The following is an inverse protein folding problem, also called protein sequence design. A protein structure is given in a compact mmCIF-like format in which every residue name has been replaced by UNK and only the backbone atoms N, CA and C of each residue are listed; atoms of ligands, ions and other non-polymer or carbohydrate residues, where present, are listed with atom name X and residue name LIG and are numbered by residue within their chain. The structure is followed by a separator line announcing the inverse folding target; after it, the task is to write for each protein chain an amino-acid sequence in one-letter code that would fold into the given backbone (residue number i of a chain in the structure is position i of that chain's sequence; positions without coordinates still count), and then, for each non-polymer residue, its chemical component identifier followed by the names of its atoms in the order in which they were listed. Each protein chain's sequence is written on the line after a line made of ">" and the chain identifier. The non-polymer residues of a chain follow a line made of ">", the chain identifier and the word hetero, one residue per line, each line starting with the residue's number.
data_IF_849405481858
#
_entry.id   IF_849405481858
#
_cell.length_a   1.000
_cell.length_b   1.000
_cell.length_c   1.000
_cell.angle_alpha   90.00
_cell.angle_beta   90.00
_cell.angle_gamma   90.00
#
_symmetry.space_group_name_H-M   'P 1'
#
loop_
_entity.id
_entity.type
_entity.pdbx_description
1 polymer ?
#
# COMPACT_ATOMS: atom_id res chain seq x y z
N UNK A 1 25.75 -18.83 33.13
CA UNK A 1 25.00 -17.59 32.75
C UNK A 1 25.42 -17.57 30.87
N UNK A 2 26.93 -18.26 30.94
CA UNK A 2 27.16 -17.97 29.71
C UNK A 2 26.22 -18.71 28.44
N UNK A 3 26.10 -19.95 29.00
CA UNK A 3 25.53 -20.72 27.93
C UNK A 3 24.09 -19.84 27.41
N UNK A 4 23.47 -19.28 28.33
CA UNK A 4 22.33 -18.69 28.02
C UNK A 4 21.95 -17.66 27.26
N UNK A 5 23.82 -17.00 27.23
CA UNK A 5 23.60 -16.22 26.19
C UNK A 5 24.07 -16.40 24.55
N UNK A 6 24.66 -17.74 24.96
CA UNK A 6 25.16 -17.72 22.90
C UNK A 6 24.00 -18.44 22.66
N UNK A 7 23.00 -19.36 23.61
CA UNK A 7 21.81 -19.84 22.98
C UNK A 7 20.84 -18.70 22.15
N UNK A 8 20.61 -17.34 23.12
CA UNK A 8 20.26 -16.05 22.72
C UNK A 8 20.78 -15.74 21.66
N UNK A 9 22.11 -15.98 21.62
CA UNK A 9 22.84 -15.10 20.77
C UNK A 9 22.49 -15.72 18.55
N UNK A 10 22.21 -17.64 19.18
CA UNK A 10 22.44 -17.99 17.99
C UNK A 10 20.29 -18.38 17.69
N UNK A 11 20.04 -17.99 18.66
CA UNK A 11 18.33 -17.50 18.28
C UNK A 11 17.84 -16.40 17.88
N UNK A 12 18.41 -15.57 18.07
CA UNK A 12 18.32 -13.71 17.24
C UNK A 12 19.49 -13.73 16.07
N UNK A 13 20.37 -14.50 15.49
CA UNK A 13 21.24 -14.79 14.30
C UNK A 13 19.94 -15.55 13.58
N UNK A 14 19.27 -16.76 14.39
CA UNK A 14 18.33 -17.29 13.71
C UNK A 14 17.33 -16.69 13.01
N UNK A 15 17.16 -15.58 14.06
CA UNK A 15 15.85 -15.13 13.22
C UNK A 15 16.16 -13.95 12.19
N UNK A 16 17.33 -13.48 12.36
CA UNK A 16 17.90 -12.31 11.44
C UNK A 16 17.91 -13.28 9.77
N UNK A 17 18.68 -14.06 10.02
CA UNK A 17 18.78 -14.77 8.90
C UNK A 17 16.74 -14.80 7.93
N UNK A 18 16.03 -15.41 9.40
CA UNK A 18 14.96 -15.95 8.44
C UNK A 18 13.66 -14.40 8.10
N UNK A 19 14.56 -13.66 8.61
CA UNK A 19 14.17 -12.05 8.25
C UNK A 19 14.34 -11.66 7.30
N UNK A 20 16.15 -11.88 6.82
CA UNK A 20 16.47 -11.38 5.51
C UNK A 20 16.21 -12.32 4.29
N UNK A 21 15.68 -13.89 4.74
CA UNK A 21 15.18 -14.99 3.79
C UNK A 21 13.97 -14.41 3.02
N UNK A 22 12.98 -13.65 3.93
CA UNK A 22 12.00 -13.16 4.00
C UNK A 22 11.82 -11.87 3.26
N UNK A 23 12.62 -11.10 3.17
CA UNK A 23 13.54 -9.72 2.31
C UNK A 23 13.53 -10.50 1.30
N UNK A 24 14.37 -11.01 0.61
CA UNK A 24 14.58 -11.66 -0.28
C UNK A 24 13.91 -12.30 -1.06
N UNK A 25 13.02 -12.90 -0.65
CA UNK A 25 11.81 -14.05 -0.79
C UNK A 25 10.66 -12.67 -1.32
N UNK A 26 10.78 -11.75 -0.57
CA UNK A 26 9.55 -10.53 -0.91
C UNK A 26 10.48 -9.60 -1.61
N UNK A 27 11.41 -9.97 -2.43
CA UNK A 27 12.07 -8.93 -3.91
C UNK A 27 10.58 -9.10 -4.09
N UNK A 28 10.62 -7.52 -4.44
CA UNK A 28 9.36 -6.62 -5.34
C UNK A 28 9.49 -7.57 -7.24
N UNK A 29 8.84 -8.42 -7.54
CA UNK A 29 8.95 -8.49 -9.08
C UNK A 29 8.89 -7.10 -10.02
N UNK A 30 10.62 -6.50 -10.09
CA UNK A 30 10.32 -5.61 -10.59
C UNK A 30 11.59 -5.89 -11.73
N UNK A 31 11.18 -6.89 -12.84
CA UNK A 31 12.01 -6.95 -14.14
C UNK A 31 12.48 -5.03 -14.13
N UNK A 32 13.46 -4.76 -13.08
CA UNK A 32 14.55 -3.66 -13.56
C UNK A 32 13.96 -2.38 -12.96
N UNK A 33 14.50 -2.12 -11.30
CA UNK A 33 14.55 -0.75 -11.04
C UNK A 33 13.49 -0.04 -9.72
N UNK A 34 13.44 -0.42 -8.50
CA UNK A 34 13.09 -0.04 -7.65
C UNK A 34 14.44 0.19 -6.47
N UNK A 35 14.62 1.39 -6.55
CA UNK A 35 15.62 1.60 -5.51
C UNK A 35 15.33 2.35 -4.42
N UNK A 36 14.97 1.49 -3.44
CA UNK A 36 14.68 2.27 -2.06
C UNK A 36 16.16 3.15 -1.77
N UNK A 37 15.89 3.99 -1.60
CA UNK A 37 17.19 5.21 -1.12
C UNK A 37 16.95 5.07 0.30
N UNK A 38 17.98 4.77 1.10
CA UNK A 38 18.49 4.82 2.98
C UNK A 38 19.09 6.17 2.88
N UNK A 39 19.01 7.55 2.62
CA UNK A 39 19.54 8.46 2.94
C UNK A 39 19.98 8.34 4.39
N UNK A 40 21.49 8.17 4.11
CA UNK A 40 22.47 8.27 5.73
C UNK A 40 22.63 9.20 5.96
N UNK A 41 21.92 9.71 7.41
CA UNK A 41 22.45 10.90 8.26
C UNK A 41 21.48 11.23 9.79
N UNK A 42 21.73 10.10 10.74
CA UNK A 42 21.48 10.58 12.10
C UNK A 42 22.40 9.55 12.60
N UNK A 43 23.07 9.63 13.92
CA UNK A 43 24.06 9.07 14.69
C UNK A 43 23.11 7.55 15.25
N UNK A 44 23.65 6.22 15.43
CA UNK A 44 23.10 5.24 16.23
C UNK A 44 22.68 4.47 17.12
N UNK A 45 22.29 5.79 17.87
CA UNK A 45 22.40 5.08 19.33
C UNK A 45 20.51 5.23 20.14
N UNK A 46 19.96 5.31 19.44
CA UNK A 46 18.39 5.32 19.80
C UNK A 46 17.30 4.52 19.19
N UNK A 47 17.77 3.87 18.64
CA UNK A 47 16.76 2.70 17.84
C UNK A 47 15.41 1.90 18.51
N UNK A 48 14.23 2.79 18.78
CA UNK A 48 13.09 1.54 19.10
C UNK A 48 12.72 1.02 17.76
N UNK A 49 12.49 0.01 17.37
CA UNK A 49 11.63 -1.11 16.47
C UNK A 49 11.31 0.37 15.19
N UNK A 50 12.27 0.38 14.03
CA UNK A 50 11.76 1.33 12.93
C UNK A 50 10.85 1.11 11.97
N UNK A 51 9.89 1.70 12.50
CA UNK A 51 8.31 2.00 11.05
C UNK A 51 9.90 1.82 9.63
N UNK A 52 8.62 0.47 9.25
CA UNK A 52 9.62 0.47 7.76
C UNK A 52 8.76 1.65 6.67
N UNK A 53 9.21 2.54 6.30
CA UNK A 53 8.50 3.43 5.34
C UNK A 53 9.39 2.98 3.85
N UNK A 54 8.43 2.66 3.20
CA UNK A 54 8.72 2.52 1.44
C UNK A 54 8.00 3.39 0.60
N UNK A 55 8.93 4.49 0.45
CA UNK A 55 8.44 4.97 -0.99
C UNK A 55 8.70 4.86 -2.36
N UNK A 56 7.84 4.57 -3.05
CA UNK A 56 7.35 4.52 -4.56
C UNK A 56 7.98 5.52 -5.19
N UNK A 57 9.18 5.74 -5.87
CA UNK A 57 9.34 7.05 -7.38
C UNK A 57 9.24 5.92 -8.64
N UNK A 58 8.90 6.40 -9.93
CA UNK A 58 9.24 6.06 -10.93
C UNK A 58 10.48 6.08 -11.40
N UNK A 59 11.39 4.69 -11.85
CA UNK A 59 12.94 5.06 -12.27
C UNK A 59 13.11 4.88 -13.95
N UNK A 60 13.97 6.11 -14.51
CA UNK A 60 14.25 5.79 -15.68
C UNK A 60 15.19 4.20 -16.07
N UNK A 61 15.37 3.08 -17.03
CA UNK A 61 16.19 2.52 -17.27
C UNK A 61 17.56 3.16 -18.28
N UNK A 62 18.74 2.00 -17.63
CA UNK A 62 19.98 3.01 -18.44
C UNK A 62 19.26 3.19 -19.86
N UNK A 63 18.81 2.75 -20.51
CA UNK A 63 18.73 2.57 -22.47
C UNK A 63 17.89 3.93 -22.98
N UNK A 64 17.30 4.47 -21.96
CA UNK A 64 16.21 5.92 -22.22
C UNK A 64 14.76 5.50 -22.87
N UNK A 65 14.65 4.36 -22.80
CA UNK A 65 13.34 3.49 -23.24
C UNK A 65 12.32 4.60 -22.87
N UNK A 66 11.03 4.96 -23.65
CA UNK A 66 9.67 5.71 -22.61
C UNK A 66 8.62 4.23 -22.08
N UNK A 67 9.10 4.15 -20.84
CA UNK A 67 8.12 3.23 -20.43
C UNK A 67 6.71 3.60 -20.28
N UNK A 68 5.51 2.94 -20.21
CA UNK A 68 3.85 3.64 -20.02
C UNK A 68 4.62 4.65 -18.78
N UNK A 69 3.77 5.84 -19.45
CA UNK A 69 3.62 6.78 -18.59
C UNK A 69 3.35 6.48 -16.93
N UNK A 70 3.41 5.25 -16.21
CA UNK A 70 2.70 4.73 -15.02
C UNK A 70 3.50 3.86 -14.44
N UNK A 71 3.33 3.48 -13.11
CA UNK A 71 3.63 2.20 -12.12
C UNK A 71 3.17 1.88 -11.13
N UNK A 72 2.87 1.06 -10.98
CA UNK A 72 1.88 0.27 -9.68
C UNK A 72 2.96 -0.57 -9.18
N UNK A 73 2.70 0.06 -7.66
CA UNK A 73 3.41 -0.71 -6.37
C UNK A 73 2.20 -1.32 -5.61
N UNK A 74 2.68 -3.12 -5.37
CA UNK A 74 1.40 -3.61 -4.51
C UNK A 74 2.13 -4.22 -3.15
N UNK A 75 1.40 -3.52 -2.47
CA UNK A 75 2.41 -4.16 -0.89
C UNK A 75 2.41 -5.86 -0.52
N UNK A 76 3.32 -6.72 0.10
CA UNK A 76 2.77 -8.14 0.44
C UNK A 76 1.40 -8.05 1.26
N UNK A 77 1.40 -9.49 1.55
CA UNK A 77 0.03 -9.67 2.76
C UNK A 77 0.09 -8.60 3.89
N UNK A 78 -0.79 -7.96 4.23
CA UNK A 78 -0.44 -7.62 5.38
C UNK A 78 -2.24 -7.95 5.75
N UNK A 79 -1.61 -8.54 7.22
CA UNK A 79 -2.40 -8.97 8.08
C UNK A 79 -2.15 -7.44 9.51
N UNK A 80 -3.24 -7.16 9.60
CA UNK A 80 -3.34 -6.35 10.84
C UNK A 80 -3.93 -7.05 12.16
N UNK A 81 -2.85 -7.64 13.16
CA UNK A 81 -3.27 -7.68 13.77
C UNK A 81 -4.29 -7.08 14.99
N UNK A 82 -5.31 -8.09 15.24
CA UNK A 82 -6.30 -7.38 16.00
C UNK A 82 -6.00 -7.81 17.45
N UNK A 83 -6.30 -6.48 18.12
CA UNK A 83 -5.73 -6.91 20.08
C UNK A 83 -7.01 -7.90 20.41
N UNK A 84 -8.28 -8.29 19.95
CA UNK A 84 -9.10 -8.96 20.53
C UNK A 84 -9.05 -10.11 19.43
N UNK A 85 -8.33 -10.63 18.50
CA UNK A 85 -8.50 -11.77 17.76
C UNK A 85 -9.40 -11.84 16.52
N UNK A 86 -10.26 -10.72 16.53
CA UNK A 86 -11.28 -10.39 15.91
C UNK A 86 -10.18 -10.06 14.01
N UNK A 87 -10.25 -11.05 13.09
CA UNK A 87 -10.02 -10.04 11.75
C UNK A 87 -10.91 -9.34 11.31
N UNK A 88 -10.88 -8.25 11.08
CA UNK A 88 -11.64 -7.22 11.11
C UNK A 88 -11.49 -6.01 9.50
N UNK A 89 -10.47 -5.60 9.71
CA UNK A 89 -10.44 -4.64 8.77
C UNK A 89 -8.88 -4.60 8.30
N UNK A 90 -8.03 -4.54 6.58
CA UNK A 90 -7.73 -4.43 6.20
C UNK A 90 -7.20 -2.80 5.86
N UNK A 91 -6.21 -2.16 6.58
CA UNK A 91 -6.29 -0.51 5.97
C UNK A 91 -5.17 -0.30 6.13
N UNK A 92 -4.37 1.12 5.04
CA UNK A 92 -3.27 1.34 4.84
C UNK A 92 -3.71 3.09 4.67
N UNK A 93 -2.71 3.79 5.36
CA UNK A 93 -2.81 5.34 4.88
C UNK A 93 -1.71 5.65 3.63
N UNK A 94 -1.74 6.99 3.26
CA UNK A 94 -0.69 7.23 1.81
C UNK A 94 -0.60 8.34 2.43
N UNK A 95 0.26 9.40 2.76
CA UNK A 95 0.89 10.37 2.45
C UNK A 95 1.19 10.59 2.14
N UNK A 96 0.59 11.72 0.64
CA UNK A 96 1.39 12.27 -0.37
C UNK A 96 2.31 13.23 -0.17
N UNK A 97 3.68 12.84 -0.50
CA UNK A 97 4.65 13.51 -0.64
C UNK A 97 5.26 14.79 -1.64
N UNK A 98 4.53 13.96 -2.63
CA UNK A 98 4.68 15.14 -4.29
C UNK A 98 3.67 14.39 -4.85
N UNK A 99 2.59 15.26 -5.87
CA UNK A 99 1.88 14.80 -6.49
C UNK A 99 2.14 15.53 -7.54
N UNK A 100 2.79 14.99 -8.75
CA UNK A 100 3.21 15.30 -10.02
C UNK A 100 1.69 15.72 -11.27
N UNK A 101 1.37 14.43 -11.27
CA UNK A 101 0.40 14.33 -12.40
C UNK A 101 -0.85 12.94 -11.88
N UNK A 102 -0.57 12.31 -11.72
CA UNK A 102 -2.08 11.57 -11.78
C UNK A 102 -1.60 10.67 -10.10
N UNK A 103 -2.26 10.26 -9.57
CA UNK A 103 -1.92 9.15 -7.64
C UNK A 103 -3.51 8.33 -8.06
N UNK A 104 -3.34 7.68 -7.99
CA UNK A 104 -4.72 6.29 -7.58
C UNK A 104 -4.23 5.43 -6.12
N UNK A 105 -4.78 5.54 -5.42
CA UNK A 105 -4.47 4.51 -4.08
C UNK A 105 -5.72 3.87 -3.92
N UNK A 106 -5.39 2.29 -3.46
CA UNK A 106 -6.43 1.75 -2.97
C UNK A 106 -6.58 -0.10 -3.19
N UNK A 107 -6.63 -1.05 -3.68
CA UNK A 107 -6.87 -2.68 -3.55
C UNK A 107 -6.74 -3.14 -4.96
N UNK A 108 -5.61 -4.16 -5.00
CA UNK A 108 -5.73 -5.06 -6.10
C UNK A 108 -5.75 -6.05 -5.84
N UNK A 109 -6.20 -7.39 -6.53
CA UNK A 109 -5.54 -8.89 -6.45
C UNK A 109 -4.08 -9.04 -6.84
N UNK A 110 -3.64 -10.42 -6.75
CA UNK A 110 -2.49 -10.65 -7.79
C UNK A 110 -2.53 -10.12 -9.31
N UNK A 111 -3.23 -10.61 -9.65
CA UNK A 111 -3.88 -10.84 -10.95
C UNK A 111 -3.88 -9.53 -11.96
N UNK A 112 -3.80 -8.35 -11.05
CA UNK A 112 -3.75 -7.26 -11.62
C UNK A 112 -2.34 -7.05 -11.79
N UNK A 113 -2.07 -6.61 -13.53
CA UNK A 113 -0.86 -6.56 -13.74
C UNK A 113 -0.15 -5.12 -13.27
N UNK A 114 1.20 -5.04 -12.70
CA UNK A 114 2.01 -4.07 -12.35
C UNK A 114 1.89 -2.55 -12.96
N UNK A 115 2.12 -3.22 -14.62
CA UNK A 115 1.89 -2.00 -15.76
C UNK A 115 0.63 -1.72 -15.99
N UNK A 116 -0.43 -1.76 -14.59
CA UNK A 116 -1.76 -1.60 -15.00
C UNK A 116 -2.35 -0.36 -14.28
N UNK A 117 -3.11 0.66 -14.03
CA UNK A 117 -3.41 1.10 -13.00
C UNK A 117 -4.97 0.87 -11.98
N UNK A 118 -4.31 1.17 -10.69
CA UNK A 118 -5.96 0.65 -9.85
C UNK A 118 -7.03 1.22 -9.94
N UNK A 119 -7.77 0.73 -10.21
CA UNK A 119 -8.75 0.83 -10.34
C UNK A 119 -9.42 0.57 -11.51
N UNK A 120 -8.05 0.42 -13.01
CA UNK A 120 -8.48 -0.01 -14.13
C UNK A 120 -7.75 -1.39 -14.41
N UNK A 121 -6.63 -1.99 -13.92
CA UNK A 121 -6.46 -3.70 -13.84
C UNK A 121 -7.65 -4.09 -13.34
N UNK A 122 -7.29 -5.85 -13.89
CA UNK A 122 -8.46 -6.72 -13.20
C UNK A 122 -8.81 -6.85 -11.92
N UNK A 123 -9.86 -6.45 -11.14
CA UNK A 123 -10.15 -7.33 -9.81
C UNK A 123 -9.57 -6.58 -9.12
N UNK A 124 -9.58 -4.40 -9.15
CA UNK A 124 -9.07 -3.50 -8.81
C UNK A 124 -9.76 -2.61 -8.17
N UNK A 125 -9.71 -1.58 -6.98
CA UNK A 125 -10.77 -0.70 -6.68
C UNK A 125 -9.52 0.95 -6.24
N UNK A 126 -10.02 1.67 -7.11
CA UNK A 126 -8.89 2.63 -7.22
C UNK A 126 -9.44 3.70 -6.55
N UNK A 127 -9.06 4.99 -5.71
CA UNK A 127 -9.29 6.37 -5.85
C UNK A 127 -8.33 7.30 -6.00
N UNK A 128 -8.93 8.02 -7.05
CA UNK A 128 -8.17 8.98 -7.76
C UNK A 128 -7.66 10.29 -7.31
N UNK A 129 -6.73 10.89 -7.70
CA UNK A 129 -6.43 12.41 -6.94
C UNK A 129 -7.27 12.94 -7.57
N UNK A 130 -7.87 13.20 -8.87
CA UNK A 130 -9.12 13.81 -9.44
C UNK A 130 -10.35 13.67 -9.22
N UNK A 131 -10.53 12.96 -7.62
CA UNK A 131 -12.03 12.89 -7.16
C UNK A 131 -12.82 12.15 -7.78
N UNK A 132 -12.02 10.62 -8.27
CA UNK A 132 -13.38 9.80 -8.70
C UNK A 132 -12.78 8.16 -7.99
N UNK A 133 -13.97 7.79 -7.92
CA UNK A 133 -13.65 6.32 -7.38
C UNK A 133 -13.90 5.71 -8.94
N UNK A 134 -12.92 4.27 -8.77
CA UNK A 134 -13.02 3.20 -10.39
C UNK A 134 -12.53 1.96 -9.80
N UNK A 135 -13.55 1.33 -10.52
CA UNK A 135 -13.06 0.02 -10.24
C UNK A 135 -12.94 -1.30 -11.76
N UNK A 136 -12.38 -2.32 -11.71
CA UNK A 136 -12.39 -3.33 -12.74
C UNK A 136 -12.38 -4.65 -11.87
N UNK A 137 -13.83 -5.09 -13.12
CA UNK A 137 -14.12 -6.86 -11.78
C UNK A 137 -13.46 -7.64 -12.80
N UNK A 138 -13.54 -9.12 -12.30
CA UNK A 138 -13.19 -9.97 -12.59
C UNK A 138 -13.07 -10.66 -14.24
N UNK A 139 -14.10 -10.09 -14.46
CA UNK A 139 -14.69 -10.13 -16.09
C UNK A 139 -13.70 -8.76 -17.52
N UNK A 140 -13.41 -8.12 -15.81
CA UNK A 140 -12.06 -7.06 -17.02
C UNK A 140 -13.42 -6.14 -17.31
N UNK A 141 -14.54 -5.87 -16.96
CA UNK A 141 -15.65 -4.77 -17.20
C UNK A 141 -15.29 -3.88 -16.18
N UNK A 142 -14.70 -2.67 -16.75
CA UNK A 142 -14.65 -1.01 -15.76
C UNK A 142 -15.94 -0.61 -15.55
N UNK A 143 -15.85 0.25 -13.81
CA UNK A 143 -16.85 0.94 -13.83
C UNK A 143 -16.04 2.36 -12.85
N UNK A 144 -16.38 3.45 -13.67
CA UNK A 144 -16.94 4.51 -12.60
C UNK A 144 -18.14 4.90 -11.50
N UNK A 145 -17.54 4.20 -10.20
CA UNK A 145 -18.39 4.13 -9.59
C UNK A 145 -18.37 5.64 -8.76
N UNK A 146 -18.14 6.31 -8.22
CA UNK A 146 -18.38 7.77 -8.12
C UNK A 146 -17.35 8.94 -8.41
N UNK A 147 -17.85 10.04 -9.28
CA UNK A 147 -17.32 11.23 -9.42
C UNK A 147 -17.71 12.17 -8.34
N UNK A 148 -17.06 13.38 -8.65
CA UNK A 148 -16.74 14.51 -7.39
C UNK A 148 -16.75 14.09 -5.96
N UNK A 149 -16.16 13.08 -5.34
CA UNK A 149 -15.38 12.71 -4.40
C UNK A 149 -14.24 13.58 -4.24
N UNK A 150 -13.93 14.41 -2.80
CA UNK A 150 -12.83 14.91 -2.76
C UNK A 150 -11.83 14.83 -3.46
N UNK A 151 -11.20 15.64 -4.10
CA UNK A 151 -9.51 15.77 -4.87
C UNK A 151 -8.22 15.82 -3.48
N UNK A 152 -7.68 14.84 -3.73
CA UNK A 152 -6.35 15.20 -2.98
C UNK A 152 -4.88 15.13 -4.10
N UNK A 153 -3.70 15.80 -2.93
CA UNK A 153 -2.43 15.92 -3.69
C UNK A 153 -1.79 16.24 -2.61
N UNK A 154 -0.45 16.80 -2.70
CA UNK A 154 0.55 17.19 -1.98
C UNK A 154 0.22 17.62 -0.69
N UNK A 155 0.93 16.90 0.47
CA UNK A 155 0.44 16.79 1.83
C UNK A 155 -1.16 16.76 2.29
N UNK A 156 -1.44 16.20 1.65
CA UNK A 156 -2.99 15.10 2.03
C UNK A 156 -2.29 13.67 2.61
N UNK A 157 -3.10 13.00 3.58
CA UNK A 157 -3.50 11.91 3.92
C UNK A 157 -4.45 10.79 3.35
N UNK A 158 -4.21 9.99 2.35
CA UNK A 158 -5.08 9.28 2.09
C UNK A 158 -5.67 7.81 2.63
N UNK A 159 -6.40 7.51 3.11
CA UNK A 159 -6.42 6.10 3.08
C UNK A 159 -7.57 5.12 2.31
N UNK A 160 -7.31 3.72 1.95
CA UNK A 160 -7.73 2.53 1.92
C UNK A 160 -8.17 1.71 2.66
N UNK A 161 -9.65 0.72 2.67
CA UNK A 161 -9.61 -0.30 3.56
C UNK A 161 -10.85 -1.03 3.14
N UNK A 162 -11.45 -1.79 3.37
CA UNK A 162 -11.84 -3.32 3.55
C UNK A 162 -12.50 -3.55 4.72
N UNK A 163 -13.40 -4.02 5.10
CA UNK A 163 -13.73 -4.63 6.38
C UNK A 163 -14.24 -6.28 5.91
N UNK A 164 -13.45 -6.95 6.42
CA UNK A 164 -13.34 -8.15 5.53
C UNK A 164 -15.18 -8.57 5.87
N UNK A 165 -15.80 -8.81 7.12
CA UNK A 165 -16.59 -9.18 7.62
C UNK A 165 -17.58 -8.66 6.82
N UNK A 166 -18.12 -6.91 6.36
CA UNK A 166 -18.93 -6.66 5.20
C UNK A 166 -18.24 -6.48 3.91
N UNK A 167 -17.35 -6.84 3.57
CA UNK A 167 -16.42 -7.28 2.15
C UNK A 167 -16.61 -5.95 1.63
N UNK A 168 -17.21 -4.34 2.36
CA UNK A 168 -17.26 -3.19 2.06
C UNK A 168 -15.88 -2.57 2.09
N UNK A 169 -15.37 -1.97 0.75
CA UNK A 169 -14.10 -0.90 1.02
C UNK A 169 -14.95 0.71 1.34
N UNK A 170 -13.34 1.32 1.89
CA UNK A 170 -13.95 2.45 2.59
C UNK A 170 -12.61 3.47 1.96
N UNK A 171 -12.74 4.13 1.71
CA UNK A 171 -11.44 5.08 1.43
C UNK A 171 -11.88 6.62 2.50
N UNK A 172 -10.99 7.04 2.93
CA UNK A 172 -10.33 8.28 4.06
C UNK A 172 -9.46 9.73 3.03
N UNK A 173 -9.72 10.39 3.55
CA UNK A 173 -8.97 11.72 3.22
C UNK A 173 -8.78 12.59 4.89
N UNK A 174 -7.17 12.66 5.52
CA UNK A 174 -7.15 13.66 6.23
C UNK A 174 -7.75 13.34 7.13
N UNK A 175 -7.58 11.89 7.76
CA UNK A 175 -8.64 11.64 8.92
C UNK A 175 -10.65 11.59 9.20
N UNK A 176 -11.02 11.40 7.53
CA UNK A 176 -11.89 11.49 7.73
C UNK A 176 -12.25 10.49 6.93
N UNK A 177 -13.49 9.75 7.00
CA UNK A 177 -14.33 8.52 5.71
C UNK A 177 -14.33 9.32 4.80
N UNK A 178 -14.66 8.62 3.45
CA UNK A 178 -15.15 9.46 2.14
C UNK A 178 -16.92 8.57 2.35
N UNK A 179 -18.16 9.50 2.45
CA UNK A 179 -19.19 8.87 2.07
C UNK A 179 -19.58 8.36 1.01
N UNK A 180 -19.24 6.78 1.29
CA UNK A 180 -19.05 5.60 -0.04
C UNK A 180 -20.37 4.46 0.52
N UNK A 181 -21.54 4.33 -0.42
CA UNK A 181 -22.24 3.42 0.56
C UNK A 181 -22.19 2.12 -0.17
N UNK A 182 -22.09 1.95 -1.12
CA UNK A 182 -22.42 0.75 -2.33
C UNK A 182 -21.15 0.60 -3.33
N UNK A 183 -19.85 0.37 -2.25
CA UNK A 183 -18.74 -0.44 -2.74
C UNK A 183 -18.12 -1.55 -2.17
N UNK A 184 -18.09 -2.65 -2.46
CA UNK A 184 -18.33 -4.00 -2.48
C UNK A 184 -17.91 -4.37 -2.78
N UNK A 185 -16.98 -6.01 -2.31
CA UNK A 185 -15.97 -6.80 -2.82
C UNK A 185 -16.78 -8.12 -3.48
N UNK A 186 -16.82 -8.82 -4.04
CA UNK A 186 -17.76 -9.56 -4.90
C UNK A 186 -17.42 -10.44 -4.29
N UNK A 187 -18.55 -11.34 -3.65
CA UNK A 187 -17.89 -13.02 -3.01
C UNK A 187 -16.93 -13.60 -4.00
N UNK A 188 -15.96 -14.73 -3.04
CA UNK A 188 -14.81 -15.57 -3.87
C UNK A 188 -13.75 -14.40 -4.62
N UNK A 189 -13.77 -13.32 -4.55
CA UNK A 189 -12.53 -12.30 -4.85
C UNK A 189 -11.03 -12.93 -3.95
N UNK A 190 -10.60 -13.49 -4.74
CA UNK A 190 -8.89 -13.71 -4.24
C UNK A 190 -8.27 -12.18 -3.07
N UNK A 191 -7.57 -12.74 -2.30
CA UNK A 191 -6.76 -11.74 -1.43
C UNK A 191 -6.65 -9.88 -1.97
N UNK A 192 -6.91 -9.12 -1.37
CA UNK A 192 -6.93 -7.72 -2.16
C UNK A 192 -5.81 -7.05 -1.45
N UNK A 193 -4.63 -6.49 -1.94
CA UNK A 193 -3.56 -5.90 -1.00
C UNK A 193 -3.47 -4.51 -1.74
N UNK A 194 -2.80 -3.42 -0.63
CA UNK A 194 -2.82 -2.33 -0.62
C UNK A 194 -1.66 -2.12 -2.17
N UNK A 195 -2.02 -0.73 -2.58
CA UNK A 195 -2.21 -0.98 -3.89
C UNK A 195 -1.90 0.62 -4.43
N UNK A 196 -0.55 1.23 -4.98
CA UNK A 196 -0.56 2.70 -5.39
C UNK A 196 -0.26 3.15 -6.66
N UNK A 197 -0.85 3.61 -7.67
CA UNK A 197 -0.71 3.58 -9.33
C UNK A 197 -0.09 5.11 -8.82
N UNK A 198 1.32 5.55 -10.07
CA UNK A 198 1.89 6.82 -9.77
C UNK A 198 2.05 6.96 -11.28
N UNK A 199 1.55 8.59 -11.94
CA UNK A 199 1.76 8.49 -13.49
C UNK A 199 3.06 9.32 -13.89
N UNK A 200 4.06 9.83 -13.09
CA UNK A 200 4.95 10.92 -13.33
C UNK A 200 5.95 10.68 -12.16
N UNK A 201 7.05 10.64 -12.40
CA UNK A 201 8.67 10.68 -12.11
C UNK A 201 8.58 11.15 -11.29
N UNK A 202 7.93 12.87 -10.82
CA UNK A 202 7.48 13.55 -9.98
C UNK A 202 6.45 13.09 -8.81
N UNK A 203 5.64 12.11 -8.95
CA UNK A 203 4.60 11.56 -7.79
C UNK A 203 6.02 10.81 -6.85
N UNK A 204 5.27 11.14 -5.39
CA UNK A 204 6.21 10.40 -4.33
C UNK A 204 5.15 10.06 -3.43
N UNK A 205 4.95 8.90 -2.81
CA UNK A 205 4.14 8.34 -1.36
C UNK A 205 5.25 7.74 -0.29
N UNK A 206 4.22 7.99 1.05
CA UNK A 206 4.97 7.34 2.07
C UNK A 206 3.54 6.30 2.12
N UNK A 207 4.03 5.00 2.38
CA UNK A 207 2.88 3.98 2.84
C UNK A 207 2.74 4.24 4.41
N UNK A 208 2.38 4.09 4.88
CA UNK A 208 1.76 3.53 6.37
C UNK A 208 0.65 2.43 6.31
N UNK A 209 1.45 1.49 7.16
CA UNK A 209 0.55 0.17 7.49
C UNK A 209 0.15 -0.08 9.09
N UNK A 210 0.02 0.93 9.92
CA UNK A 210 -0.19 0.99 10.94
C UNK A 210 0.73 0.70 12.17
N UNK A 211 0.73 1.21 13.25
CA UNK A 211 -0.87 0.77 14.04
C UNK A 211 -1.17 2.42 14.22
N UNK A 212 -0.36 2.86 13.86
CA UNK A 212 -0.86 4.75 14.14
C UNK A 212 -1.49 5.71 12.92
N UNK A 213 -2.59 5.80 12.96
CA UNK A 213 -3.43 6.36 11.45
C UNK A 213 -3.95 8.11 12.02
N UNK A 214 -3.92 8.45 10.94
CA UNK A 214 -5.12 9.52 11.11
C UNK A 214 -6.50 9.57 11.55
N UNK A 215 -6.84 8.36 10.52
CA UNK A 215 -8.15 8.21 10.37
C UNK A 215 -8.51 7.09 11.91
N UNK A 216 -9.59 7.29 12.77
CA UNK A 216 -9.64 6.82 13.91
C UNK A 216 -10.43 5.45 13.36
N UNK A 217 -9.72 4.44 13.19
CA UNK A 217 -10.70 2.83 12.59
C UNK A 217 -11.60 2.12 13.90
N UNK A 218 -11.86 2.84 15.41
CA UNK A 218 -12.55 2.18 16.42
C UNK A 218 -14.01 2.82 16.23
N UNK A 219 -13.85 3.60 14.73
CA UNK A 219 -15.12 3.66 14.35
C UNK A 219 -15.67 2.81 13.06
N UNK A 220 -15.20 2.10 12.56
CA UNK A 220 -15.50 0.73 11.64
C UNK A 220 -15.70 -0.33 12.72
N UNK A 221 -15.72 -0.24 13.96
CA UNK A 221 -16.29 -1.71 14.74
C UNK A 221 -17.34 -1.46 15.75
#
# INVERSE_FOLDING_TARGET
>A
MRENQNALAEKMSGIEAKLEKLIENGKCENQNGLTAKIENGMPENQKAPSLMKNMATPTRNATGERFPDFCSCRAGPIQMPSSDGRIGIIYTEYRILNNGLIIIIGLSTKEMPLNKLVGNGRVSYGYSDIGKIESTNANGNYANILDNVPYFGTGNVVGCGLNLATRQLFFTKNGQRLNITNLYVDEGTADLYPTVSLYDHGNAVEANFGPNFEYDLSKEF
#
